data_IF_343047236202
#
_entry.id   IF_343047236202
#
_cell.length_a   1.000
_cell.length_b   1.000
_cell.length_c   1.000
_cell.angle_alpha   90.00
_cell.angle_beta   90.00
_cell.angle_gamma   90.00
#
_symmetry.space_group_name_H-M   'P 1'
#
loop_
_entity.id
_entity.type
_entity.pdbx_description
1 polymer ?
#
# COMPACT_ATOMS: atom_id res chain seq x y z
N UNK A 1 -21.48 -3.93 17.88
CA UNK A 1 -21.07 -5.02 16.35
C UNK A 1 -21.19 -4.80 15.32
N UNK A 2 -19.74 -4.66 14.60
CA UNK A 2 -19.30 -4.69 13.12
C UNK A 2 -20.17 -6.18 12.48
N UNK A 3 -20.91 -5.68 11.87
CA UNK A 3 -21.41 -6.40 10.52
C UNK A 3 -20.38 -7.04 9.89
N UNK A 4 -20.09 -8.58 9.83
CA UNK A 4 -19.04 -8.85 9.06
C UNK A 4 -19.34 -8.96 8.14
N UNK A 5 -19.58 -8.80 6.60
CA UNK A 5 -19.95 -8.87 5.26
C UNK A 5 -19.32 -10.19 4.87
N UNK A 6 -19.80 -11.13 4.66
CA UNK A 6 -19.21 -12.40 3.69
C UNK A 6 -18.29 -12.13 2.52
N UNK A 7 -17.24 -12.66 3.09
CA UNK A 7 -15.97 -12.37 1.75
C UNK A 7 -16.16 -11.80 0.29
N UNK A 8 -16.94 -12.70 -0.20
CA UNK A 8 -17.74 -13.34 -1.39
C UNK A 8 -18.64 -11.86 -2.01
N UNK A 9 -19.28 -11.37 -1.09
CA UNK A 9 -20.16 -10.46 -1.32
C UNK A 9 -19.15 -9.27 -1.40
N UNK A 10 -18.27 -9.20 -0.44
CA UNK A 10 -16.91 -7.57 -0.89
C UNK A 10 -16.36 -7.95 -1.95
N UNK A 11 -16.24 -9.28 -2.12
CA UNK A 11 -15.46 -9.29 -3.68
C UNK A 11 -16.26 -8.95 -5.03
N UNK A 12 -17.33 -9.80 -5.14
CA UNK A 12 -17.97 -9.24 -5.78
C UNK A 12 -18.80 -7.57 -6.30
N UNK A 13 -18.27 -7.22 -4.56
CA UNK A 13 -18.08 -5.49 -5.25
C UNK A 13 -17.23 -4.64 -5.84
N UNK A 14 -16.14 -5.52 -4.85
CA UNK A 14 -15.19 -4.38 -5.40
C UNK A 14 -14.24 -5.44 -6.55
N UNK A 15 -15.05 -5.96 -7.95
CA UNK A 15 -14.31 -6.49 -9.03
C UNK A 15 -13.28 -5.83 -9.75
N UNK A 16 -13.31 -4.28 -9.67
CA UNK A 16 -12.20 -3.61 -10.31
C UNK A 16 -11.21 -3.55 -9.07
N UNK A 17 -11.51 -3.01 -8.38
CA UNK A 17 -10.28 -3.42 -7.34
C UNK A 17 -9.30 -4.24 -7.54
N UNK A 18 -10.24 -5.87 -7.27
CA UNK A 18 -10.00 -6.78 -7.24
C UNK A 18 -8.79 -7.24 -8.81
N UNK A 19 -9.51 -6.75 -9.81
CA UNK A 19 -8.63 -7.05 -11.06
C UNK A 19 -7.45 -6.24 -11.37
N UNK A 20 -8.07 -5.10 -10.69
CA UNK A 20 -6.43 -3.73 -10.48
C UNK A 20 -5.36 -4.66 -9.63
N UNK A 21 -5.75 -4.52 -8.24
CA UNK A 21 -4.67 -5.71 -7.72
C UNK A 21 -4.26 -6.87 -7.76
N UNK A 22 -4.90 -7.73 -8.63
CA UNK A 22 -3.85 -8.88 -9.88
C UNK A 22 -3.21 -8.82 -10.64
N UNK A 23 -4.06 -7.41 -11.00
CA UNK A 23 -2.49 -7.21 -12.23
C UNK A 23 -1.46 -6.30 -11.62
N UNK A 24 -1.38 -5.43 -10.51
CA UNK A 24 -0.49 -4.39 -9.66
C UNK A 24 0.42 -5.51 -8.99
N UNK A 25 0.19 -6.21 -8.57
CA UNK A 25 0.97 -6.89 -7.16
C UNK A 25 1.82 -7.90 -7.84
N UNK A 26 1.83 -8.37 -8.89
CA UNK A 26 2.71 -8.96 -9.59
C UNK A 26 4.02 -8.44 -10.13
N UNK A 27 3.49 -6.94 -10.82
CA UNK A 27 4.44 -6.09 -11.24
C UNK A 27 5.37 -5.09 -9.85
N UNK A 28 4.88 -5.60 -8.24
CA UNK A 28 6.09 -5.05 -7.89
C UNK A 28 4.94 -3.39 -6.76
N UNK A 29 3.60 -4.00 -7.38
CA UNK A 29 2.93 -3.31 -6.31
C UNK A 29 3.09 -4.00 -4.44
N UNK A 30 3.28 -2.66 -3.96
CA UNK A 30 3.50 -3.29 -2.71
C UNK A 30 2.28 -2.07 -1.60
N UNK A 31 1.96 -3.04 -0.57
CA UNK A 31 1.10 -2.39 0.70
C UNK A 31 1.53 -2.75 1.89
N UNK A 32 1.77 -1.32 2.70
CA UNK A 32 2.13 -1.70 4.33
C UNK A 32 1.64 -1.02 5.34
N UNK A 33 0.98 -1.73 5.93
CA UNK A 33 0.12 -1.14 7.42
C UNK A 33 1.20 -1.57 8.74
N UNK A 34 0.67 -0.09 9.40
CA UNK A 34 1.13 0.13 10.22
C UNK A 34 -0.05 0.02 11.31
N UNK A 35 0.12 -1.01 12.69
CA UNK A 35 -0.45 -1.88 13.23
C UNK A 35 0.06 -0.69 14.92
N UNK A 36 -0.91 -0.21 15.47
CA UNK A 36 -0.63 0.23 17.03
C UNK A 36 -2.03 -0.66 17.60
N UNK A 37 -0.67 -1.79 18.68
CA UNK A 37 -2.22 -2.56 19.67
C UNK A 37 -3.18 -3.34 18.52
N UNK A 38 -2.61 -3.50 17.53
CA UNK A 38 -3.59 -4.32 16.87
C UNK A 38 -4.80 -3.28 15.99
N UNK A 39 -4.66 -2.25 15.79
CA UNK A 39 -5.66 -1.14 15.22
C UNK A 39 -4.94 -0.81 14.07
N UNK A 40 -5.09 -0.74 12.75
CA UNK A 40 -4.50 0.00 11.38
C UNK A 40 -4.64 1.50 11.42
N UNK A 41 -3.38 2.00 11.69
CA UNK A 41 -3.26 3.42 12.11
C UNK A 41 -2.73 4.45 11.21
N UNK A 42 -1.84 3.67 10.12
CA UNK A 42 -1.59 4.01 9.02
C UNK A 42 -1.25 3.28 7.95
N UNK A 43 -0.83 3.81 6.71
CA UNK A 43 -0.71 3.25 5.44
C UNK A 43 0.25 3.36 4.32
N UNK A 44 0.81 2.64 3.25
CA UNK A 44 1.81 2.90 2.44
C UNK A 44 1.42 2.52 1.22
N UNK A 45 1.46 2.55 -0.31
CA UNK A 45 1.12 1.78 -1.04
C UNK A 45 1.79 2.59 -2.00
N UNK A 46 2.55 1.62 -2.68
CA UNK A 46 4.01 2.17 -3.43
C UNK A 46 4.38 0.78 -4.80
N UNK A 47 4.65 1.27 -5.77
CA UNK A 47 5.57 0.24 -7.11
C UNK A 47 6.09 0.73 -7.84
N UNK A 48 6.61 0.76 -9.18
CA UNK A 48 7.29 0.97 -9.99
C UNK A 48 6.09 1.24 -10.80
N UNK A 49 6.09 2.27 -11.71
CA UNK A 49 5.18 3.34 -12.54
C UNK A 49 3.97 2.08 -13.16
N UNK A 50 4.58 0.57 -13.59
CA UNK A 50 3.64 -0.14 -14.46
C UNK A 50 2.76 -0.56 -13.51
N UNK A 51 2.85 -0.76 -12.45
CA UNK A 51 1.60 -1.12 -10.69
C UNK A 51 1.09 0.17 -10.64
N UNK A 52 1.58 1.28 -10.54
CA UNK A 52 1.13 2.60 -9.90
C UNK A 52 -0.41 2.79 -10.44
N UNK A 53 -0.85 2.28 -11.54
CA UNK A 53 -2.33 2.97 -11.76
C UNK A 53 -2.20 4.89 -12.45
N UNK A 54 -1.30 5.49 -12.27
CA UNK A 54 -1.20 6.68 -12.41
C UNK A 54 -0.60 7.18 -13.42
N UNK A 55 -0.70 7.84 -14.48
CA UNK A 55 -0.02 8.29 -15.69
C UNK A 55 1.53 9.05 -15.45
N UNK A 56 2.38 8.33 -14.63
CA UNK A 56 3.72 8.28 -14.12
C UNK A 56 4.72 7.12 -15.03
N UNK A 57 5.56 7.85 -15.94
CA UNK A 57 6.65 6.77 -16.95
C UNK A 57 8.20 6.83 -16.13
N UNK A 58 8.80 6.34 -16.27
CA UNK A 58 10.26 6.67 -16.16
C UNK A 58 10.70 5.37 -15.26
N UNK A 59 12.51 5.03 -15.58
CA UNK A 59 12.99 3.91 -15.24
C UNK A 59 13.83 4.30 -14.33
N UNK A 60 13.55 3.27 -12.85
CA UNK A 60 14.22 2.96 -12.15
C UNK A 60 13.63 3.96 -10.80
N UNK A 61 12.44 4.72 -10.96
CA UNK A 61 11.69 4.95 -10.09
C UNK A 61 10.85 4.17 -9.59
N UNK A 62 10.07 4.45 -7.97
CA UNK A 62 8.92 4.17 -7.73
C UNK A 62 8.10 5.13 -6.86
N UNK A 63 6.82 4.76 -7.85
CA UNK A 63 5.68 6.02 -7.60
C UNK A 63 5.11 5.28 -6.18
N UNK A 64 4.54 6.13 -5.14
CA UNK A 64 4.63 5.91 -4.03
C UNK A 64 2.53 6.56 -4.11
N UNK A 65 2.12 5.77 -4.78
CA UNK A 65 0.57 6.01 -4.99
C UNK A 65 0.07 6.83 -3.65
N UNK A 66 -0.22 6.09 -2.24
CA UNK A 66 -0.85 6.39 -1.13
C UNK A 66 0.14 6.69 -0.08
N UNK A 67 -0.34 7.04 0.58
CA UNK A 67 0.05 8.02 2.20
C UNK A 67 -0.66 7.90 3.13
N UNK A 68 -1.55 7.37 3.91
CA UNK A 68 -2.47 7.48 4.73
C UNK A 68 -2.19 7.67 6.78
N UNK A 69 -2.47 8.37 7.10
CA UNK A 69 -2.38 8.51 8.16
C UNK A 69 -3.81 8.82 9.03
N UNK A 70 -4.42 7.74 9.85
CA UNK A 70 -5.80 8.38 11.38
C UNK A 70 -5.67 9.67 11.85
N UNK A 71 -6.30 10.27 11.87
CA UNK A 71 -6.25 11.69 12.45
C UNK A 71 -5.72 11.12 13.96
N UNK A 72 -5.81 9.72 14.63
CA UNK A 72 -5.72 9.62 16.25
C UNK A 72 -4.07 8.91 16.09
N UNK A 73 -3.52 8.87 15.37
CA UNK A 73 -2.20 8.92 14.96
C UNK A 73 -1.12 10.17 14.27
N UNK A 74 -2.18 10.93 14.23
CA UNK A 74 -1.13 12.29 14.09
C UNK A 74 -0.36 12.92 15.15
N UNK A 75 0.77 13.54 14.55
CA UNK A 75 1.63 13.67 15.37
C UNK A 75 2.88 11.95 16.17
N UNK A 76 2.63 10.86 15.37
CA UNK A 76 3.50 10.14 15.75
C UNK A 76 4.72 9.59 14.68
N UNK A 77 4.57 10.31 13.83
CA UNK A 77 5.35 10.21 12.92
C UNK A 77 4.92 9.10 11.77
N UNK A 78 3.69 8.29 11.81
CA UNK A 78 3.45 7.12 11.00
C UNK A 78 4.47 7.51 9.21
N UNK A 79 4.07 9.08 8.77
CA UNK A 79 4.60 8.88 7.52
C UNK A 79 6.26 8.42 7.37
N UNK A 80 6.94 9.29 8.29
CA UNK A 80 8.51 9.04 8.35
C UNK A 80 8.76 7.77 8.76
N UNK A 81 8.03 6.67 9.56
CA UNK A 81 8.43 5.32 9.68
C UNK A 81 7.98 4.84 8.35
N UNK A 82 6.97 5.03 7.76
CA UNK A 82 6.24 4.07 6.73
C UNK A 82 7.37 4.26 5.47
N UNK A 83 7.68 5.63 5.25
CA UNK A 83 8.71 6.17 3.99
C UNK A 83 10.22 5.31 4.33
N UNK A 84 10.51 5.65 5.74
CA UNK A 84 12.27 4.60 5.79
C UNK A 84 11.86 3.11 5.75
N UNK A 85 10.98 2.58 6.36
CA UNK A 85 10.65 0.94 6.09
C UNK A 85 10.37 0.75 4.44
N UNK A 86 9.56 1.40 3.78
CA UNK A 86 9.70 1.20 2.29
C UNK A 86 10.95 1.54 2.23
N UNK A 87 11.95 2.65 2.16
CA UNK A 87 13.44 2.27 0.90
C UNK A 87 14.28 1.54 1.88
N UNK A 88 14.17 0.85 2.85
CA UNK A 88 15.33 -0.11 3.03
C UNK A 88 14.87 -0.95 2.75
N UNK A 89 13.05 -1.56 2.61
CA UNK A 89 12.59 -2.52 1.86
C UNK A 89 13.17 -2.99 0.78
N UNK A 90 13.48 -1.33 -0.01
CA UNK A 90 13.87 -1.60 -2.07
C UNK A 90 15.16 -1.57 -1.79
N UNK A 91 16.30 -1.19 -1.20
CA UNK A 91 17.58 -1.31 -0.64
C UNK A 91 17.86 -3.09 -0.73
N UNK A 92 16.92 -3.85 -0.19
CA UNK A 92 17.21 -5.10 -0.42
C UNK A 92 16.95 -5.92 -1.28
N UNK A 93 15.92 -5.46 -2.33
CA UNK A 93 15.82 -5.88 -3.56
C UNK A 93 16.66 -5.57 -4.63
N UNK A 94 17.81 -5.14 -4.50
CA UNK A 94 19.19 -4.79 -5.33
C UNK A 94 20.51 -4.93 -5.01
N UNK A 95 20.76 -6.05 -4.07
CA UNK A 95 21.42 -7.12 -3.42
C UNK A 95 21.37 -8.07 -3.09
N UNK A 96 20.71 -8.90 -4.07
CA UNK A 96 20.61 -10.52 -4.48
C UNK A 96 21.14 -10.75 -6.33
#
# INVERSE_FOLDING_TARGET
MKKEAPLKRLVMRLRGCVAYLNYAVPKGYHMKILFRCKDPISMIEYGPPEASGLPVKGKGIIVRSCIWAHRKAHGNSCGKLLIADMVDGEKCHWIC
#
